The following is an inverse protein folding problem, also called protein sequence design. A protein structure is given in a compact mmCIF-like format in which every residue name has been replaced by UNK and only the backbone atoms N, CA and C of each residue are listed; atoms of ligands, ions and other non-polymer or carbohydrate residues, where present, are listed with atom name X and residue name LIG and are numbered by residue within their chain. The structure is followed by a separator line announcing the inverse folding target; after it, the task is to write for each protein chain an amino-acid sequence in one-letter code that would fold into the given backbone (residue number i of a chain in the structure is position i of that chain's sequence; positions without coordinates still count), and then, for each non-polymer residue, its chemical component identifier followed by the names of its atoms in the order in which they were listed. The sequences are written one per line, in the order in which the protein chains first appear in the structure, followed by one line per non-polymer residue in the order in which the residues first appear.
data_IF_409872986420
#
_entry.id   IF_409872986420
#
_cell.length_a   1.000
_cell.length_b   1.000
_cell.length_c   1.000
_cell.angle_alpha   90.00
_cell.angle_beta   90.00
_cell.angle_gamma   90.00
#
_symmetry.space_group_name_H-M   'P 1'
#
loop_
_entity.id
_entity.type
_entity.pdbx_description
1 polymer ?
#
# COMPACT_ATOMS: atom_id res chain seq x y z
N UNK A 1 10.80 24.82 -15.01
CA UNK A 1 10.04 23.65 -14.75
C UNK A 1 9.42 23.85 -13.40
N UNK A 2 8.53 23.72 -12.81
CA UNK A 2 7.62 23.33 -11.46
C UNK A 2 8.45 22.14 -11.03
N UNK A 3 8.61 21.70 -9.94
CA UNK A 3 8.94 20.53 -9.27
C UNK A 3 7.76 19.00 -10.26
N UNK A 4 6.40 19.59 -9.88
CA UNK A 4 5.43 18.73 -11.05
C UNK A 4 5.67 18.53 -12.73
N UNK A 5 5.90 19.73 -12.82
CA UNK A 5 6.43 19.49 -14.90
C UNK A 5 7.78 18.55 -14.74
N UNK A 6 8.38 18.94 -14.15
CA UNK A 6 9.57 18.23 -13.76
C UNK A 6 9.82 16.46 -13.71
N UNK A 7 8.48 15.71 -12.90
CA UNK A 7 8.07 14.78 -12.62
C UNK A 7 7.38 14.31 -14.05
N UNK A 8 6.31 14.76 -14.31
CA UNK A 8 5.47 14.62 -15.52
C UNK A 8 6.64 14.54 -16.82
N UNK A 9 7.61 15.56 -16.82
CA UNK A 9 8.38 15.05 -17.97
C UNK A 9 9.01 13.86 -18.28
N UNK A 10 9.76 13.93 -16.85
CA UNK A 10 10.39 12.58 -16.68
C UNK A 10 9.46 11.19 -17.07
N UNK A 11 7.94 11.36 -16.40
CA UNK A 11 7.00 9.96 -16.55
C UNK A 11 6.82 9.93 -18.15
N UNK A 12 6.57 11.35 -18.85
CA UNK A 12 6.31 10.85 -20.28
C UNK A 12 7.66 10.71 -21.46
N UNK A 13 8.68 10.62 -20.53
CA UNK A 13 10.04 10.25 -21.64
C UNK A 13 10.83 11.66 -21.78
N UNK A 14 10.20 12.47 -21.43
CA UNK A 14 10.37 13.88 -22.25
C UNK A 14 11.95 14.15 -20.89
N UNK A 15 12.59 15.11 -21.55
CA UNK A 15 13.81 15.74 -21.24
C UNK A 15 13.48 17.07 -20.12
N UNK A 16 13.40 16.85 -18.48
CA UNK A 16 13.15 17.63 -17.77
C UNK A 16 14.72 18.89 -17.88
N UNK A 17 14.68 19.77 -17.17
CA UNK A 17 15.69 20.93 -17.22
C UNK A 17 16.67 20.62 -16.06
N UNK A 18 16.72 19.73 -15.00
CA UNK A 18 17.26 18.42 -14.00
C UNK A 18 16.99 17.35 -13.78
N UNK A 19 17.77 16.58 -13.37
CA UNK A 19 17.66 15.27 -13.24
C UNK A 19 16.21 15.72 -11.70
N UNK A 20 15.13 14.81 -11.43
CA UNK A 20 14.67 14.92 -11.08
C UNK A 20 14.73 13.92 -9.57
N UNK A 21 14.78 14.75 -8.14
CA UNK A 21 15.69 13.97 -7.32
C UNK A 21 13.60 13.60 -6.47
N UNK A 22 12.70 12.53 -6.14
CA UNK A 22 12.11 12.40 -5.67
C UNK A 22 12.07 11.12 -4.98
N UNK A 23 13.08 11.32 -3.69
CA UNK A 23 12.81 10.51 -2.49
C UNK A 23 12.09 9.65 -1.90
N UNK A 24 11.70 8.83 -1.72
CA UNK A 24 10.84 8.36 -0.37
C UNK A 24 10.97 8.46 0.63
N UNK A 25 11.10 9.57 1.83
CA UNK A 25 11.03 9.61 3.01
C UNK A 25 9.80 8.65 3.73
N UNK A 26 10.50 7.77 4.97
CA UNK A 26 9.23 7.46 5.98
C UNK A 26 9.33 8.40 6.83
N UNK A 27 7.94 7.88 7.52
CA UNK A 27 7.32 9.23 8.63
C UNK A 27 8.55 9.63 9.54
N UNK A 28 9.48 8.32 10.48
CA UNK A 28 10.62 8.91 11.40
C UNK A 28 11.58 9.75 10.66
N UNK A 29 11.95 9.72 9.32
CA UNK A 29 12.88 10.45 8.71
C UNK A 29 11.91 11.80 8.67
N UNK A 30 10.94 11.87 7.99
CA UNK A 30 10.62 13.19 8.10
C UNK A 30 9.80 14.34 9.68
N UNK A 31 9.74 13.55 10.41
CA UNK A 31 9.55 14.20 12.03
C UNK A 31 11.02 14.84 12.04
N UNK A 32 12.21 13.63 11.66
CA UNK A 32 13.36 14.31 12.18
C UNK A 32 13.83 15.34 11.12
N UNK A 33 13.36 15.68 10.35
CA UNK A 33 13.82 16.72 8.99
C UNK A 33 12.91 18.15 9.91
N UNK A 34 11.36 17.70 10.33
CA UNK A 34 10.91 18.92 10.40
C UNK A 34 10.91 19.50 11.99
N UNK A 35 11.65 18.62 12.53
CA UNK A 35 11.26 18.85 14.24
C UNK A 35 9.89 19.21 15.00
N UNK A 36 9.48 19.52 15.56
CA UNK A 36 8.50 20.30 15.88
C UNK A 36 7.79 21.19 14.94
N UNK A 37 6.95 20.88 14.32
CA UNK A 37 6.04 21.49 13.22
C UNK A 37 5.12 22.08 14.61
N UNK A 38 4.75 23.69 14.49
CA UNK A 38 3.98 24.72 15.38
C UNK A 38 2.62 24.17 14.58
N UNK A 39 1.09 24.24 15.10
CA UNK A 39 0.49 23.99 14.87
C UNK A 39 -0.41 22.98 15.03
N UNK A 40 -1.84 22.78 14.52
CA UNK A 40 -2.91 21.36 14.42
C UNK A 40 -1.94 20.23 13.89
N UNK A 41 -2.42 19.20 14.24
CA UNK A 41 -2.01 18.03 14.27
C UNK A 41 -1.80 17.80 12.42
N UNK A 42 -0.53 17.63 12.29
CA UNK A 42 0.12 16.75 10.57
C UNK A 42 -0.65 15.53 10.58
N UNK A 43 -0.85 15.27 9.45
CA UNK A 43 -1.11 14.09 8.45
C UNK A 43 0.17 13.40 8.45
N UNK A 44 0.63 12.07 7.85
CA UNK A 44 1.98 11.60 7.40
C UNK A 44 2.09 12.32 5.81
N UNK A 45 0.88 12.73 5.00
CA UNK A 45 0.93 13.36 3.97
C UNK A 45 1.80 14.56 3.92
N UNK A 46 0.94 15.65 5.07
CA UNK A 46 1.41 16.69 5.15
C UNK A 46 2.90 16.82 5.48
N UNK A 47 3.14 16.01 6.41
CA UNK A 47 4.79 15.56 6.59
C UNK A 47 5.43 15.75 5.92
N UNK A 48 4.71 14.61 4.94
CA UNK A 48 6.11 14.58 3.75
C UNK A 48 6.06 15.51 2.75
N UNK A 49 5.30 16.19 2.12
CA UNK A 49 5.12 17.55 1.37
C UNK A 49 6.30 18.08 1.96
N UNK A 50 5.89 18.89 3.61
CA UNK A 50 6.86 19.87 4.02
C UNK A 50 8.28 19.37 4.02
N UNK A 51 8.80 18.02 4.40
CA UNK A 51 9.78 17.61 4.05
C UNK A 51 10.45 17.35 2.93
N UNK A 52 9.71 17.01 2.05
CA UNK A 52 10.03 17.61 0.36
C UNK A 52 10.47 19.09 0.12
N UNK A 53 9.68 20.11 0.73
CA UNK A 53 9.58 21.70 0.57
C UNK A 53 11.04 21.48 1.10
N UNK A 54 11.19 21.30 2.05
CA UNK A 54 12.84 21.93 3.37
C UNK A 54 14.17 20.80 2.61
N UNK A 55 14.11 19.76 1.99
CA UNK A 55 14.80 19.52 1.68
C UNK A 55 15.26 19.22 -0.26
N UNK A 56 14.31 20.53 -0.64
CA UNK A 56 13.76 21.31 -2.24
C UNK A 56 14.16 19.98 -3.16
N UNK A 57 13.39 18.58 -2.66
CA UNK A 57 12.92 17.24 -3.24
C UNK A 57 11.80 17.55 -4.00
N UNK A 58 11.62 17.24 -5.43
CA UNK A 58 10.33 16.95 -6.17
C UNK A 58 9.52 15.82 -5.26
N UNK A 59 7.78 16.12 -4.56
CA UNK A 59 7.39 15.31 -4.42
C UNK A 59 6.60 14.57 -4.58
N UNK A 60 6.61 13.21 -4.64
CA UNK A 60 5.85 12.21 -4.89
C UNK A 60 5.54 11.82 -4.38
N UNK A 61 3.77 11.69 -3.79
CA UNK A 61 2.90 11.30 -2.88
C UNK A 61 2.28 10.46 -3.20
N UNK A 62 2.29 9.35 -1.98
CA UNK A 62 1.21 8.21 -2.62
C UNK A 62 -0.26 8.50 -2.07
N UNK A 63 -1.42 8.37 -3.20
CA UNK A 63 -2.64 8.37 -2.36
C UNK A 63 -3.12 7.19 -2.92
N UNK A 64 -4.21 6.74 -1.51
CA UNK A 64 -5.16 5.69 -1.92
C UNK A 64 -5.94 6.14 -1.99
N UNK A 65 -6.78 5.97 -3.13
CA UNK A 65 -7.61 6.59 -3.84
C UNK A 65 -8.96 5.68 -3.83
N UNK A 66 -8.66 4.58 -3.43
CA UNK A 66 -9.81 3.16 -3.06
C UNK A 66 -9.74 3.02 -1.75
N UNK A 67 -11.13 3.13 -0.96
CA UNK A 67 -11.78 2.42 0.09
C UNK A 67 -12.10 1.12 0.20
N UNK A 68 -11.25 -0.22 1.07
CA UNK A 68 -11.98 -1.15 0.63
C UNK A 68 -12.73 -1.74 2.22
N UNK A 69 -13.94 -2.05 1.86
CA UNK A 69 -14.84 -2.45 2.89
C UNK A 69 -15.20 -4.16 2.31
N UNK A 70 -15.15 -4.64 4.22
CA UNK A 70 -15.05 -6.05 4.08
C UNK A 70 -16.59 -6.34 4.64
N UNK A 71 -17.93 -6.44 3.89
CA UNK A 71 -19.64 -6.72 4.39
C UNK A 71 -19.48 -7.37 5.09
N UNK A 72 -18.98 -8.75 5.05
CA UNK A 72 -18.93 -10.13 6.06
C UNK A 72 -17.77 -10.27 6.40
N UNK A 73 -16.91 -9.08 6.73
CA UNK A 73 -15.18 -9.65 7.78
C UNK A 73 -15.45 -8.56 8.81
N UNK A 74 -15.55 -9.09 10.00
CA UNK A 74 -15.48 -8.24 10.95
C UNK A 74 -13.65 -8.14 11.44
N UNK A 75 -13.17 -6.88 11.15
CA UNK A 75 -11.92 -6.36 11.24
C UNK A 75 -10.84 -6.15 12.71
N UNK A 76 -10.39 -6.76 13.10
CA UNK A 76 -10.21 -5.81 14.95
C UNK A 76 -8.47 -6.26 15.10
N UNK A 77 -8.49 -5.42 15.71
CA UNK A 77 -7.03 -5.18 16.11
C UNK A 77 -6.54 -4.85 17.45
N UNK A 78 -5.53 -6.14 18.07
CA UNK A 78 -5.43 -6.15 19.41
C UNK A 78 -3.83 -5.68 19.57
N UNK A 79 -3.57 -4.95 20.53
CA UNK A 79 -1.99 -4.32 20.75
C UNK A 79 -1.64 -4.69 21.88
N UNK A 80 -0.50 -5.44 22.33
CA UNK A 80 -0.22 -5.94 24.08
C UNK A 80 1.51 -5.63 24.03
N UNK A 81 1.85 -4.39 24.21
CA UNK A 81 3.34 -3.54 24.12
C UNK A 81 3.65 -3.61 22.37
N UNK A 82 4.51 -3.92 22.03
CA UNK A 82 4.92 -3.79 20.88
C UNK A 82 4.65 -4.64 19.63
N UNK A 83 3.63 -5.54 20.06
CA UNK A 83 2.98 -6.56 19.13
C UNK A 83 1.84 -6.10 18.69
N UNK A 84 1.35 -6.44 17.79
CA UNK A 84 0.11 -5.76 16.87
C UNK A 84 -0.20 -7.31 16.11
N UNK A 85 -1.60 -7.68 17.05
CA UNK A 85 -2.77 -8.63 16.35
C UNK A 85 -3.68 -8.50 15.48
N UNK A 86 -3.68 -8.43 14.26
CA UNK A 86 -4.54 -8.51 13.46
C UNK A 86 -5.86 -9.45 13.39
N UNK A 87 -6.74 -9.65 13.33
CA UNK A 87 -7.68 -10.32 13.24
C UNK A 87 -9.07 -10.39 12.29
N UNK A 88 -9.22 -11.12 11.37
CA UNK A 88 -10.17 -10.82 10.82
C UNK A 88 -11.20 -12.12 10.52
N UNK A 89 -12.18 -11.82 11.18
CA UNK A 89 -13.49 -13.05 11.26
C UNK A 89 -14.19 -12.88 10.31
N UNK A 90 -14.68 -13.99 10.11
CA UNK A 90 -15.74 -14.26 8.60
C UNK A 90 -16.68 -15.49 9.16
N UNK A 91 -17.28 -15.90 8.11
CA UNK A 91 -18.75 -16.77 8.35
C UNK A 91 -17.97 -18.22 8.61
N UNK A 92 -16.83 -18.40 8.11
CA UNK A 92 -16.42 -19.60 7.91
C UNK A 92 -14.87 -19.78 8.84
N UNK A 93 -14.70 -19.17 9.40
CA UNK A 93 -13.73 -19.13 10.48
C UNK A 93 -12.92 -17.44 10.83
N UNK A 94 -11.77 -17.63 11.03
CA UNK A 94 -10.89 -16.59 11.37
C UNK A 94 -9.60 -16.45 11.21
N UNK A 95 -9.04 -15.51 9.56
CA UNK A 95 -7.20 -15.22 9.93
C UNK A 95 -6.55 -14.23 11.31
N UNK A 96 -5.70 -14.71 11.55
CA UNK A 96 -5.03 -13.87 12.15
C UNK A 96 -3.65 -13.79 11.43
N UNK A 97 -3.19 -12.13 11.99
CA UNK A 97 -1.63 -12.11 11.44
C UNK A 97 -0.73 -11.57 12.79
N UNK A 98 0.00 -11.46 13.00
CA UNK A 98 1.19 -10.94 13.88
C UNK A 98 2.18 -10.05 13.00
N UNK A 99 2.29 -8.71 13.83
CA UNK A 99 3.40 -7.91 13.99
C UNK A 99 3.94 -7.23 15.07
N UNK A 100 5.35 -6.84 14.74
CA UNK A 100 5.75 -6.38 15.70
C UNK A 100 6.35 -4.59 14.93
N UNK A 101 5.97 -3.82 15.73
CA UNK A 101 6.09 -2.57 15.39
C UNK A 101 7.68 -1.94 16.09
N UNK A 102 8.18 -1.25 15.19
CA UNK A 102 9.64 -1.15 14.91
C UNK A 102 9.82 0.50 15.13
N UNK A 103 10.03 1.05 16.31
CA UNK A 103 9.70 2.35 16.59
C UNK A 103 10.44 3.52 15.70
N UNK A 104 12.17 2.50 15.63
CA UNK A 104 13.38 3.62 14.38
C UNK A 104 12.76 4.01 13.62
N UNK A 105 12.19 3.04 12.87
CA UNK A 105 11.40 3.28 11.26
C UNK A 105 10.15 3.66 11.07
N UNK A 106 9.17 3.57 12.34
CA UNK A 106 8.08 3.54 12.24
C UNK A 106 7.12 2.64 11.51
N UNK A 107 7.10 1.52 11.79
CA UNK A 107 6.70 0.44 11.11
C UNK A 107 6.20 -0.86 11.16
N UNK A 108 5.42 -1.80 11.05
CA UNK A 108 5.23 -2.45 11.24
C UNK A 108 5.85 -3.70 10.42
N UNK A 109 6.74 -5.12 11.47
CA UNK A 109 7.06 -6.26 10.63
C UNK A 109 6.25 -7.20 11.08
N UNK A 110 6.12 -7.91 9.98
CA UNK A 110 4.81 -9.39 10.35
C UNK A 110 5.66 -10.32 10.68
N UNK A 111 5.83 -11.49 11.49
CA UNK A 111 6.52 -12.10 11.72
C UNK A 111 5.76 -13.60 12.05
N UNK A 112 4.11 -13.47 12.07
CA UNK A 112 3.18 -14.51 11.87
C UNK A 112 2.31 -14.06 10.73
N UNK A 113 2.51 -14.77 9.68
CA UNK A 113 1.28 -14.79 8.40
C UNK A 113 0.10 -15.05 8.71
N UNK A 114 -1.07 -14.51 8.15
CA UNK A 114 -2.64 -15.02 8.29
C UNK A 114 -2.84 -16.54 7.60
N UNK A 115 -1.71 -16.74 6.37
CA UNK A 115 -2.24 -18.00 5.34
C UNK A 115 -0.98 -18.84 5.77
N UNK A 116 -1.61 -20.08 6.97
CA UNK A 116 -0.42 -20.63 6.71
C UNK A 116 -0.97 -22.86 6.11
N UNK A 117 -2.14 -23.20 6.07
CA UNK A 117 -2.96 -23.80 5.69
C UNK A 117 -4.00 -23.42 4.36
N UNK A 118 -4.20 -24.67 3.82
CA UNK A 118 -4.94 -24.89 2.56
C UNK A 118 -6.66 -24.06 2.91
N UNK A 119 -6.79 -24.81 4.23
CA UNK A 119 -7.95 -23.65 4.97
C UNK A 119 -8.49 -22.18 4.93
N UNK A 120 -7.20 -21.69 5.48
CA UNK A 120 -6.75 -20.07 5.12
C UNK A 120 -6.78 -20.05 4.06
N UNK A 121 -6.07 -20.67 2.93
CA UNK A 121 -6.07 -20.26 1.40
C UNK A 121 -7.44 -19.89 1.01
N UNK A 122 -8.62 -20.46 1.70
CA UNK A 122 -10.09 -20.54 1.01
C UNK A 122 -10.83 -19.12 2.09
N UNK A 123 -10.21 -19.08 3.13
CA UNK A 123 -10.83 -17.92 3.81
C UNK A 123 -10.48 -17.21 3.73
N UNK A 124 -8.46 -16.60 3.00
CA UNK A 124 -8.00 -15.63 2.74
C UNK A 124 -8.96 -14.94 1.45
N UNK A 125 -9.22 -16.54 0.23
CA UNK A 125 -9.89 -16.00 -1.40
C UNK A 125 -11.62 -15.59 -0.82
N UNK A 126 -12.37 -16.26 0.09
CA UNK A 126 -13.57 -15.91 0.62
C UNK A 126 -13.07 -14.23 0.74
N UNK A 127 -12.38 -13.16 1.50
CA UNK A 127 -12.16 -11.96 1.98
C UNK A 127 -11.94 -11.28 0.51
N UNK A 128 -10.88 -11.35 -0.04
CA UNK A 128 -10.96 -11.00 -1.15
C UNK A 128 -12.54 -11.01 -2.32
N UNK A 129 -13.10 -11.64 -2.11
CA UNK A 129 -14.10 -11.92 -3.03
C UNK A 129 -15.25 -10.75 -2.26
N UNK A 130 -15.12 -10.66 -0.70
CA UNK A 130 -16.29 -10.24 -0.47
C UNK A 130 -15.74 -8.02 -0.47
N UNK A 131 -14.70 -8.30 -0.91
CA UNK A 131 -14.05 -6.73 -0.94
C UNK A 131 -15.27 -5.77 -1.70
N UNK A 132 -15.62 -4.85 -1.55
CA UNK A 132 -15.90 -3.72 -1.93
C UNK A 132 -15.09 -2.24 -2.06
N UNK A 133 -15.01 -2.15 -3.42
CA UNK A 133 -14.01 -0.85 -3.61
C UNK A 133 -14.92 0.34 -3.83
N UNK A 134 -14.61 1.28 -2.67
CA UNK A 134 -15.58 2.86 -2.68
C UNK A 134 -14.25 3.92 -3.06
N UNK A 135 -14.61 4.83 -4.40
CA UNK A 135 -13.82 5.69 -4.54
C UNK A 135 -13.41 7.21 -3.27
N UNK A 136 -12.52 6.77 -2.94
CA UNK A 136 -11.93 8.48 -2.49
C UNK A 136 -11.14 9.62 -3.48
N UNK A 137 -12.16 9.97 -4.37
CA UNK A 137 -11.57 11.07 -5.04
C UNK A 137 -11.21 12.65 -4.29
N UNK A 138 -11.90 12.62 -3.74
CA UNK A 138 -12.19 13.89 -2.58
C UNK A 138 -11.32 13.83 -1.60
N UNK A 139 -10.54 12.94 -1.03
CA UNK A 139 -9.18 13.40 -0.44
C UNK A 139 -8.31 12.58 -1.68
N UNK A 140 -7.77 12.64 -2.56
CA UNK A 140 -7.17 12.83 -3.97
C UNK A 140 -6.81 14.18 -4.12
N UNK A 141 -8.28 15.01 -4.56
CA UNK A 141 -8.33 16.15 -4.96
C UNK A 141 -7.47 16.86 -3.96
N UNK A 142 -8.05 16.62 -2.73
CA UNK A 142 -7.35 17.97 -1.25
C UNK A 142 -6.03 17.30 -1.14
N UNK A 143 -5.32 16.65 -1.60
CA UNK A 143 -3.65 15.88 -1.58
C UNK A 143 -3.49 16.87 -2.77
N UNK A 144 -3.92 16.67 -4.19
CA UNK A 144 -3.23 17.84 -4.97
C UNK A 144 -3.28 18.98 -4.91
N UNK A 145 -4.74 19.41 -3.79
CA UNK A 145 -4.44 20.83 -3.96
C UNK A 145 -3.28 21.10 -2.57
N UNK A 146 -2.89 20.39 -1.63
CA UNK A 146 -1.85 20.18 -1.11
C UNK A 146 -0.79 20.66 -1.09
N UNK A 147 -0.21 19.61 -2.31
CA UNK A 147 0.54 19.55 -2.92
C UNK A 147 0.92 20.79 -3.76
N UNK A 148 -0.11 21.56 -4.52
CA UNK A 148 0.44 22.55 -5.47
C UNK A 148 1.11 21.83 -6.68
N UNK A 149 2.46 22.77 -6.66
CA UNK A 149 2.93 22.26 -8.22
C UNK A 149 4.63 21.87 -7.55
N UNK A 150 4.32 22.07 -6.04
CA UNK A 150 5.43 20.85 -5.42
C UNK A 150 5.88 19.38 -5.60
N UNK A 151 4.76 18.58 -6.76
CA UNK A 151 4.97 17.41 -6.88
C UNK A 151 3.76 16.93 -7.57
N UNK A 152 3.85 15.46 -7.90
CA UNK A 152 2.78 14.76 -8.02
C UNK A 152 2.19 14.06 -6.86
N UNK A 153 1.16 13.70 -7.49
CA UNK A 153 0.19 12.46 -6.75
C UNK A 153 -0.06 11.26 -7.14
N UNK A 154 0.16 10.23 -6.84
CA UNK A 154 0.38 9.38 -7.41
C UNK A 154 -0.35 8.14 -6.83
N UNK A 155 -1.66 7.85 -7.82
CA UNK A 155 -2.41 6.66 -6.78
C UNK A 155 -1.92 5.24 -6.98
N UNK A 156 -1.90 4.89 -5.89
CA UNK A 156 -1.86 3.63 -5.79
C UNK A 156 -2.47 2.62 -5.55
N UNK A 157 -2.07 1.26 -6.11
CA UNK A 157 -2.84 -0.09 -6.25
C UNK A 157 -2.42 -1.04 -5.96
N UNK A 158 -2.52 -2.29 -5.80
CA UNK A 158 -1.88 -3.45 -5.25
C UNK A 158 -0.98 -4.24 -5.45
N UNK A 159 0.00 -4.84 -5.53
CA UNK A 159 0.79 -5.98 -6.51
C UNK A 159 0.14 -6.67 -6.78
N UNK A 160 0.77 -7.82 -8.09
CA UNK A 160 0.43 -8.60 -8.36
C UNK A 160 0.36 -9.91 -7.47
N UNK A 161 -0.91 -10.44 -7.87
CA UNK A 161 -1.51 -11.42 -6.80
C UNK A 161 -0.30 -12.30 -5.96
N UNK A 162 1.00 -12.52 -6.64
CA UNK A 162 1.88 -13.56 -6.27
C UNK A 162 2.27 -12.54 -5.49
N UNK A 163 3.05 -11.80 -6.11
CA UNK A 163 3.75 -11.04 -5.19
C UNK A 163 3.05 -10.14 -3.65
N UNK A 164 1.58 -10.13 -3.75
CA UNK A 164 1.61 -9.58 -2.67
C UNK A 164 1.33 -11.11 -1.73
N UNK A 165 0.57 -12.16 -2.40
CA UNK A 165 1.07 -13.13 -1.32
C UNK A 165 2.47 -13.88 -0.70
N UNK A 166 3.59 -13.63 -1.21
CA UNK A 166 5.04 -13.50 -1.26
C UNK A 166 5.33 -12.57 0.02
N UNK A 167 4.82 -11.55 -0.30
CA UNK A 167 5.68 -10.46 0.95
C UNK A 167 4.55 -10.37 1.90
N UNK A 168 3.40 -10.55 1.91
CA UNK A 168 3.01 -10.11 2.73
C UNK A 168 1.66 -11.09 3.57
N UNK A 169 1.14 -12.14 2.72
CA UNK A 169 0.46 -12.84 3.25
C UNK A 169 0.96 -14.63 3.56
N UNK A 170 1.63 -15.38 2.85
CA UNK A 170 1.87 -16.09 3.78
C UNK A 170 3.91 -15.85 2.94
N UNK A 171 4.65 -16.84 3.98
CA UNK A 171 5.67 -16.93 4.16
C UNK A 171 6.05 -17.80 3.15
N UNK A 172 7.59 -17.36 2.29
CA UNK A 172 7.81 -18.03 1.46
C UNK A 172 7.97 -19.32 1.27
N UNK A 173 8.61 -20.22 2.83
CA UNK A 173 8.27 -21.68 2.62
C UNK A 173 6.99 -22.43 2.59
N UNK A 174 5.83 -21.90 2.86
CA UNK A 174 4.67 -22.45 3.07
C UNK A 174 3.84 -22.07 2.03
N UNK A 175 4.18 -21.03 1.12
CA UNK A 175 3.55 -20.91 -0.74
C UNK A 175 4.18 -22.03 -1.12
N UNK A 176 5.37 -22.24 -1.25
CA UNK A 176 5.91 -23.60 -1.82
C UNK A 176 5.45 -24.80 -1.40
N UNK A 177 5.34 -25.00 -0.64
CA UNK A 177 4.55 -26.41 -0.04
C UNK A 177 3.16 -25.89 -0.78
N UNK A 178 2.12 -25.01 -0.52
CA UNK A 178 0.87 -25.14 -0.61
C UNK A 178 0.58 -25.24 -1.87
N UNK A 179 1.65 -24.47 -2.81
CA UNK A 179 1.77 -24.51 -4.21
C UNK A 179 1.75 -26.28 -4.55
N UNK A 180 2.70 -26.64 -4.21
CA UNK A 180 2.97 -28.28 -4.39
C UNK A 180 1.55 -29.01 -3.98
N UNK A 181 1.42 -28.91 -2.89
CA UNK A 181 0.31 -29.84 -2.25
C UNK A 181 -1.15 -30.12 -2.85
N UNK A 182 -1.61 -28.37 -3.25
CA UNK A 182 -2.91 -28.05 -2.60
C UNK A 182 -3.02 -26.92 -4.11
N UNK A 183 -2.67 -27.21 -5.77
CA UNK A 183 -2.25 -25.99 -6.62
C UNK A 183 -3.27 -25.46 -7.04
N UNK A 184 -4.48 -26.68 -6.88
CA UNK A 184 -5.84 -25.82 -7.48
C UNK A 184 -6.70 -24.99 -6.41
N UNK A 185 -6.50 -24.64 -5.39
CA UNK A 185 -6.69 -23.83 -4.24
C UNK A 185 -6.29 -22.48 -4.48
N UNK A 186 -4.32 -22.65 -4.36
CA UNK A 186 -3.85 -21.80 -4.54
C UNK A 186 -4.09 -20.82 -6.51
N UNK A 187 -4.07 -21.43 -7.02
CA UNK A 187 -4.47 -21.05 -8.55
C UNK A 187 -5.47 -20.26 -8.41
N UNK A 188 -6.30 -20.94 -8.07
CA UNK A 188 -8.44 -20.67 -7.86
C UNK A 188 -8.29 -19.21 -6.63
N UNK A 189 -7.03 -18.96 -5.40
CA UNK A 189 -7.13 -17.78 -5.09
C UNK A 189 -6.43 -16.64 -5.98
N UNK A 190 -5.16 -17.19 -6.65
CA UNK A 190 -4.30 -15.59 -7.75
C UNK A 190 -5.48 -15.06 -8.59
N UNK A 191 -6.26 -15.96 -9.17
CA UNK A 191 -7.21 -15.67 -9.89
C UNK A 191 -8.51 -14.92 -9.63
N UNK A 192 -8.85 -15.32 -8.42
CA UNK A 192 -9.73 -14.54 -7.69
C UNK A 192 -9.06 -13.27 -7.40
N UNK A 193 -7.70 -12.86 -6.43
CA UNK A 193 -6.82 -11.65 -6.45
C UNK A 193 -6.92 -11.18 -7.83
N UNK A 194 -6.59 -11.61 -8.75
CA UNK A 194 -6.37 -11.35 -10.13
C UNK A 194 -7.53 -9.92 -10.86
N UNK A 195 -8.90 -10.84 -10.33
CA UNK A 195 -9.88 -10.23 -11.28
C UNK A 195 -10.47 -9.10 -10.07
N UNK A 196 -10.14 -9.21 -8.72
CA UNK A 196 -10.42 -7.70 -8.24
C UNK A 196 -9.08 -7.03 -8.01
N UNK A 197 -7.98 -7.32 -8.33
CA UNK A 197 -7.29 -6.17 -8.36
C UNK A 197 -7.79 -5.51 -9.92
N UNK A 198 -7.91 -6.28 -10.88
CA UNK A 198 -8.58 -5.29 -11.85
C UNK A 198 -9.78 -4.53 -11.67
N UNK A 199 -10.99 -4.62 -11.07
CA UNK A 199 -11.94 -4.08 -10.45
C UNK A 199 -11.29 -2.84 -9.38
N UNK A 200 -10.14 -3.45 -8.52
CA UNK A 200 -9.79 -2.31 -7.86
C UNK A 200 -9.35 -0.87 -9.16
N UNK A 201 -8.28 -1.41 -10.05
CA UNK A 201 -7.60 -0.66 -10.82
C UNK A 201 -8.47 0.20 -11.92
N UNK A 202 -9.88 -0.40 -11.85
CA UNK A 202 -10.96 0.67 -13.04
C UNK A 202 -11.18 1.65 -11.64
N UNK A 203 -11.28 1.42 -10.76
CA UNK A 203 -11.74 2.31 -9.71
C UNK A 203 -10.65 3.37 -9.85
N UNK A 204 -9.27 2.85 -9.66
CA UNK A 204 -8.39 3.83 -9.34
C UNK A 204 -8.00 4.89 -10.47
N UNK A 205 -8.07 4.54 -11.86
CA UNK A 205 -7.86 4.85 -13.01
C UNK A 205 -8.78 5.73 -13.26
N UNK A 206 -10.01 5.95 -12.46
CA UNK A 206 -10.91 7.02 -12.79
C UNK A 206 -10.40 8.00 -11.80
N UNK A 207 -9.68 8.19 -11.00
CA UNK A 207 -9.08 9.05 -9.89
C UNK A 207 -8.70 10.17 -10.41
N UNK A 208 -8.74 11.47 -9.63
CA UNK A 208 -7.37 12.83 -10.36
C UNK A 208 -6.47 12.50 -10.48
N UNK A 209 -5.80 11.78 -9.74
CA UNK A 209 -4.17 11.33 -10.37
C UNK A 209 -3.82 11.78 -11.66
N UNK A 210 -2.75 11.86 -11.60
CA UNK A 210 -1.82 11.60 -12.94
C UNK A 210 -1.24 10.29 -13.32
N UNK A 211 -0.64 9.61 -12.00
CA UNK A 211 0.16 8.62 -11.90
C UNK A 211 -0.75 7.43 -11.41
N UNK A 212 -0.31 6.25 -12.08
CA UNK A 212 -1.39 5.16 -11.13
C UNK A 212 0.20 4.32 -11.37
N UNK A 213 0.60 3.77 -9.96
CA UNK A 213 1.44 2.83 -9.65
C UNK A 213 1.32 1.49 -8.87
N UNK A 214 1.79 0.63 -9.36
CA UNK A 214 1.36 -0.85 -8.58
C UNK A 214 2.90 -0.96 -7.85
N UNK A 215 3.28 -1.68 -7.23
CA UNK A 215 4.58 -2.11 -6.28
C UNK A 215 4.82 -3.23 -6.86
N UNK A 216 5.98 -3.87 -7.11
CA UNK A 216 6.53 -4.84 -8.06
C UNK A 216 8.04 -4.94 -7.59
N UNK A 217 8.39 -6.09 -6.56
CA UNK A 217 9.72 -6.40 -6.41
C UNK A 217 9.71 -7.66 -7.49
N UNK A 218 10.70 -7.57 -8.05
CA UNK A 218 10.95 -8.73 -8.69
C UNK A 218 12.58 -9.06 -8.87
N UNK A 219 13.04 -8.71 -7.81
CA UNK A 219 14.26 -9.46 -7.38
C UNK A 219 14.74 -10.53 -7.11
N UNK A 220 15.54 -10.66 -7.81
CA UNK A 220 15.55 -12.87 -7.52
C UNK A 220 16.62 -13.40 -6.40
N UNK A 221 17.16 -11.48 -5.55
CA UNK A 221 17.74 -12.18 -4.15
C UNK A 221 16.87 -12.15 -3.06
N UNK A 222 16.07 -12.77 -2.34
CA UNK A 222 15.36 -12.76 -1.59
C UNK A 222 16.28 -13.68 -0.27
#
# INVERSE_FOLDING_TARGET
MTSRDRLLAAFHGELPDRLPWAPEFNIVFCERILGEIPGEPHTEETKYIEACRRMRAECFLRADAVEIEYPNVAVTDAQDGAVITHTYEMPMGALTSRARMIDEIGTEMEFEHMVQTVEDVRMYQFMYQDAVYRPRYDFVRNQITQMGDGGVVSIFGPPTPLLDLIMFQIRMPTIYFLMQDHPKEVISLLEAMHRRNCEYYEVAAEAPGEVVRSFEDTSTTL
#
